data_IF_472422886940
#
_entry.id   IF_472422886940
#
_cell.length_a   1.000
_cell.length_b   1.000
_cell.length_c   1.000
_cell.angle_alpha   90.00
_cell.angle_beta   90.00
_cell.angle_gamma   90.00
#
_symmetry.space_group_name_H-M   'P 1'
#
loop_
_entity.id
_entity.type
_entity.pdbx_description
1 polymer ?
#
# COMPACT_ATOMS: atom_id res chain seq x y z
N UNK A 1 0.81 -11.99 -13.46
CA UNK A 1 -0.38 -10.94 -12.88
C UNK A 1 -0.51 -10.28 -14.61
N UNK A 2 -1.53 -10.57 -15.23
CA UNK A 2 -1.01 -9.05 -16.28
C UNK A 2 -1.87 -7.83 -15.66
N UNK A 3 -0.59 -7.38 -15.95
CA UNK A 3 -1.33 -5.68 -15.74
C UNK A 3 -2.65 -5.00 -16.40
N UNK A 4 -2.80 -5.75 -17.71
CA UNK A 4 -4.25 -5.48 -18.03
C UNK A 4 -5.52 -6.03 -17.81
N UNK A 5 -6.43 -5.16 -17.14
CA UNK A 5 -7.63 -5.74 -16.24
C UNK A 5 -7.14 -5.81 -14.97
N UNK A 6 -6.45 -5.49 -14.32
CA UNK A 6 -5.64 -5.66 -12.79
C UNK A 6 -6.84 -5.11 -11.76
N UNK A 7 -6.97 -3.55 -12.20
CA UNK A 7 -8.05 -3.21 -11.59
C UNK A 7 -9.25 -3.15 -11.54
N UNK A 8 -9.83 -4.26 -12.63
CA UNK A 8 -10.81 -4.75 -12.51
C UNK A 8 -11.19 -5.63 -11.65
N UNK A 9 -9.97 -7.15 -11.81
CA UNK A 9 -9.83 -7.72 -10.86
C UNK A 9 -9.74 -7.58 -9.39
N UNK A 10 -9.06 -6.75 -8.83
CA UNK A 10 -9.04 -6.00 -8.01
C UNK A 10 -10.64 -5.49 -6.65
N UNK A 11 -11.20 -4.90 -8.29
CA UNK A 11 -12.52 -4.25 -7.85
C UNK A 11 -13.45 -5.57 -7.20
N UNK A 12 -13.45 -6.53 -8.60
CA UNK A 12 -14.23 -8.01 -8.12
C UNK A 12 -13.69 -8.78 -6.70
N UNK A 13 -12.41 -8.76 -6.58
CA UNK A 13 -12.00 -9.41 -5.19
C UNK A 13 -12.07 -8.48 -3.77
N UNK A 14 -11.90 -7.38 -3.72
CA UNK A 14 -11.87 -6.28 -2.94
C UNK A 14 -13.12 -5.14 -2.42
N UNK A 15 -14.20 -5.48 -1.50
CA UNK A 15 -14.84 -4.63 -1.56
C UNK A 15 -14.36 -3.02 -1.04
N UNK A 16 -14.77 -2.51 -1.66
CA UNK A 16 -14.32 -1.28 -1.22
C UNK A 16 -13.38 -0.69 -2.21
N UNK A 17 -12.73 -1.39 -2.93
CA UNK A 17 -11.64 -1.17 -3.56
C UNK A 17 -11.82 0.24 -4.59
N UNK A 18 -13.02 0.62 -4.97
CA UNK A 18 -12.88 1.92 -5.84
C UNK A 18 -12.91 2.95 -5.35
N UNK A 19 -12.80 3.17 -3.48
CA UNK A 19 -12.37 3.83 -3.24
C UNK A 19 -11.21 3.97 -2.17
N UNK A 20 -10.62 2.73 -2.37
CA UNK A 20 -9.37 2.66 -1.22
C UNK A 20 -8.40 3.86 -2.03
N UNK A 21 -8.07 3.84 -3.23
CA UNK A 21 -7.01 4.92 -3.16
C UNK A 21 -6.81 6.32 -3.25
N UNK A 22 -8.18 6.71 -3.26
CA UNK A 22 -9.17 8.00 -2.76
C UNK A 22 -8.71 7.91 -1.60
N UNK A 23 -8.77 7.05 -0.81
CA UNK A 23 -8.79 7.74 1.03
C UNK A 23 -7.56 7.95 0.72
N UNK A 24 -6.55 6.63 0.74
CA UNK A 24 -5.72 6.32 1.08
C UNK A 24 -4.55 7.86 0.78
N UNK A 25 -5.13 8.64 -0.44
CA UNK A 25 -3.91 9.84 -0.70
C UNK A 25 -4.68 10.94 0.32
N UNK A 26 -6.31 10.89 0.47
CA UNK A 26 -6.80 11.97 1.52
C UNK A 26 -6.28 11.91 2.76
N UNK A 27 -5.76 10.84 3.48
CA UNK A 27 -5.47 10.72 4.45
C UNK A 27 -4.13 11.06 4.96
N UNK A 28 -3.25 10.81 3.45
CA UNK A 28 -1.44 11.11 3.78
C UNK A 28 -1.67 12.72 3.43
N UNK A 29 -2.52 13.58 2.70
CA UNK A 29 -2.45 14.75 2.32
C UNK A 29 -2.48 15.49 3.47
N UNK A 30 -3.69 14.86 4.23
CA UNK A 30 -4.38 15.84 6.27
C UNK A 30 -3.22 15.59 6.34
N UNK A 31 -1.93 15.08 6.65
CA UNK A 31 -0.78 14.43 7.60
C UNK A 31 -0.05 15.84 7.76
N UNK A 32 0.31 16.19 8.48
CA UNK A 32 1.45 17.22 9.02
C UNK A 32 2.80 17.57 7.74
N UNK A 33 3.33 16.46 7.73
CA UNK A 33 4.59 16.22 6.72
C UNK A 33 3.98 16.64 5.08
N UNK A 34 3.04 15.66 5.13
CA UNK A 34 2.47 15.79 3.41
C UNK A 34 2.03 17.13 2.76
N UNK A 35 1.06 17.31 4.01
CA UNK A 35 0.44 18.81 3.48
C UNK A 35 0.95 20.19 2.82
N UNK A 36 2.47 20.16 3.10
CA UNK A 36 3.21 21.00 2.52
C UNK A 36 3.25 21.21 1.11
N UNK A 37 3.48 22.20 0.19
CA UNK A 37 3.65 22.60 -0.69
C UNK A 37 4.84 21.61 -1.39
N UNK A 38 4.65 20.65 -2.64
CA UNK A 38 5.89 20.17 -3.27
C UNK A 38 6.04 18.60 -2.29
N UNK A 39 5.57 18.40 -1.27
CA UNK A 39 5.77 17.44 -0.85
C UNK A 39 6.57 16.09 -1.77
N UNK A 40 7.63 15.97 -1.02
CA UNK A 40 8.19 14.24 -1.45
C UNK A 40 7.41 13.16 -1.27
N UNK A 41 6.31 12.61 -1.81
CA UNK A 41 5.92 10.99 -1.41
C UNK A 41 6.07 10.10 -2.31
N UNK A 42 6.55 8.80 -1.62
CA UNK A 42 6.85 7.57 -2.00
C UNK A 42 5.28 6.84 -2.21
N UNK A 43 5.33 6.36 -3.21
CA UNK A 43 4.37 4.88 -3.97
C UNK A 43 5.42 3.53 -4.07
N UNK A 44 5.17 2.75 -2.88
CA UNK A 44 5.86 1.48 -2.44
C UNK A 44 5.09 0.36 -3.44
N UNK A 45 5.11 -0.14 -4.35
CA UNK A 45 4.91 -1.21 -4.90
C UNK A 45 3.57 -0.63 -5.90
N UNK A 46 3.93 0.77 -6.79
CA UNK A 46 2.80 1.34 -7.14
C UNK A 46 2.21 0.60 -8.45
N UNK A 47 2.46 -0.72 -9.09
CA UNK A 47 1.24 -1.31 -9.35
C UNK A 47 0.78 -1.03 -10.64
N UNK A 48 -0.57 -0.88 -11.39
CA UNK A 48 -0.58 -0.44 -12.06
C UNK A 48 -1.11 1.38 -11.58
N UNK A 49 -0.88 1.89 -10.83
CA UNK A 49 -1.00 3.52 -10.90
C UNK A 49 -2.46 3.81 -10.53
N UNK A 50 -3.05 3.29 -9.64
CA UNK A 50 -3.94 3.17 -8.95
C UNK A 50 -4.18 4.93 -7.85
N UNK A 51 -2.70 5.00 -7.38
CA UNK A 51 -2.61 5.86 -5.98
C UNK A 51 -1.80 6.92 -6.77
N UNK A 52 -1.05 6.91 -8.03
CA UNK A 52 -0.27 7.90 -8.33
C UNK A 52 -2.07 8.27 -9.48
N UNK A 53 -2.50 8.09 -9.99
CA UNK A 53 -3.63 8.46 -10.34
C UNK A 53 -4.80 9.72 -9.16
N UNK A 54 -5.04 9.32 -8.41
CA UNK A 54 -5.54 9.74 -7.33
C UNK A 54 -4.68 10.98 -6.44
N UNK A 55 -3.10 10.78 -6.28
CA UNK A 55 -2.38 11.40 -5.66
C UNK A 55 -2.37 12.81 -7.15
N UNK A 56 -2.07 12.69 -7.89
CA UNK A 56 -2.12 13.49 -9.25
C UNK A 56 -2.88 14.94 -9.32
N UNK A 57 -4.49 13.82 -9.09
CA UNK A 57 -5.27 14.83 -8.99
C UNK A 57 -5.96 15.48 -7.66
N UNK A 58 -5.45 14.84 -6.59
CA UNK A 58 -5.72 15.40 -5.23
C UNK A 58 -4.38 16.72 -4.92
N UNK A 59 -3.08 16.11 -5.50
CA UNK A 59 -2.03 16.70 -4.90
C UNK A 59 -1.20 17.21 -6.10
N UNK A 60 -1.53 17.54 -7.26
CA UNK A 60 -0.54 18.10 -8.83
C UNK A 60 0.96 18.57 -8.27
N UNK A 61 0.64 19.55 -6.88
CA UNK A 61 2.28 19.77 -6.18
C UNK A 61 2.80 18.85 -5.75
N UNK A 62 2.27 17.53 -5.76
CA UNK A 62 3.07 16.76 -5.00
C UNK A 62 4.58 16.18 -5.65
N UNK A 63 5.61 15.80 -5.78
CA UNK A 63 6.81 15.06 -6.00
C UNK A 63 6.66 13.40 -5.84
N UNK A 64 6.63 12.81 -6.91
CA UNK A 64 6.06 11.13 -6.23
C UNK A 64 7.77 10.25 -7.19
N UNK A 65 7.44 9.44 -6.25
CA UNK A 65 8.44 8.43 -6.36
C UNK A 65 7.39 7.09 -6.69
N UNK A 66 7.70 7.11 -7.82
CA UNK A 66 6.75 5.37 -8.60
C UNK A 66 7.59 4.31 -8.18
N UNK A 67 7.32 3.08 -7.21
CA UNK A 67 8.28 2.22 -7.04
C UNK A 67 7.71 0.96 -7.28
N UNK A 68 8.25 -0.01 -8.16
CA UNK A 68 7.49 -1.50 -8.52
C UNK A 68 8.68 -2.25 -9.04
N UNK A 69 9.15 -3.13 -8.48
CA UNK A 69 9.70 -4.78 -8.83
C UNK A 69 9.81 -4.85 -10.26
N UNK A 70 8.38 -5.35 -10.54
CA UNK A 70 7.67 -5.21 -11.82
C UNK A 70 7.95 -4.40 -13.12
N UNK A 71 8.23 -4.95 -14.11
CA UNK A 71 8.74 -3.63 -15.28
C UNK A 71 7.00 -3.49 -15.77
N UNK A 72 6.26 -4.49 -16.24
CA UNK A 72 5.07 -4.50 -16.64
C UNK A 72 4.08 -4.22 -15.79
N UNK A 73 3.94 -4.00 -14.57
CA UNK A 73 3.31 -3.00 -14.14
C UNK A 73 3.64 -1.04 -13.56
N UNK A 74 4.94 -1.01 -13.77
CA UNK A 74 5.24 0.34 -14.62
C UNK A 74 4.71 0.88 -15.56
N UNK A 75 5.31 -0.17 -16.72
CA UNK A 75 4.52 0.47 -18.20
C UNK A 75 3.35 0.67 -18.14
N UNK A 76 2.52 0.01 -17.17
CA UNK A 76 0.94 0.14 -17.44
C UNK A 76 0.86 1.59 -16.65
N UNK A 77 1.09 1.53 -15.52
CA UNK A 77 1.06 3.00 -15.00
C UNK A 77 1.26 3.68 -15.40
N UNK A 78 2.80 3.92 -16.13
CA UNK A 78 3.06 4.99 -17.08
C UNK A 78 2.00 4.89 -18.67
N UNK A 79 1.59 4.39 -18.81
CA UNK A 79 0.33 4.23 -20.05
C UNK A 79 -0.31 5.08 -19.21
N UNK A 80 -1.23 4.76 -17.95
CA UNK A 80 -2.17 5.16 -17.79
C UNK A 80 -2.12 6.99 -17.35
N UNK A 81 -1.19 7.09 -16.40
CA UNK A 81 -0.65 8.51 -16.00
C UNK A 81 -0.30 9.19 -17.51
N UNK A 82 -0.15 8.97 -18.28
CA UNK A 82 -0.03 9.68 -19.90
C UNK A 82 0.77 10.91 -19.73
N UNK A 83 1.65 10.91 -18.97
CA UNK A 83 2.86 11.84 -18.81
C UNK A 83 2.29 12.96 -17.31
N UNK A 84 1.01 12.85 -16.61
CA UNK A 84 0.20 13.57 -15.95
C UNK A 84 0.91 13.73 -14.65
N UNK A 85 1.52 14.67 -13.72
CA UNK A 85 2.08 14.71 -12.65
C UNK A 85 3.68 14.53 -12.22
N UNK A 86 4.37 14.93 -11.65
CA UNK A 86 5.49 15.14 -11.11
C UNK A 86 6.29 13.76 -10.57
N UNK A 87 6.55 12.98 -11.40
CA UNK A 87 6.98 11.49 -11.14
C UNK A 87 7.83 10.72 -11.59
N UNK A 88 8.95 10.18 -10.50
CA UNK A 88 10.05 9.86 -11.07
C UNK A 88 9.50 8.13 -10.84
N UNK A 89 10.12 7.52 -11.78
CA UNK A 89 9.92 5.90 -11.88
C UNK A 89 10.76 5.13 -11.39
N UNK A 90 11.01 3.86 -10.66
CA UNK A 90 11.85 3.38 -10.13
C UNK A 90 11.04 1.24 -9.94
N UNK A 91 12.18 1.19 -11.18
CA UNK A 91 11.70 -0.58 -10.93
C UNK A 91 13.12 -0.99 -10.12
N UNK A 92 12.31 -0.68 -8.73
CA UNK A 92 13.28 -1.29 -7.55
C UNK A 92 12.65 -1.91 -6.33
N UNK A 93 13.27 -2.27 -5.56
CA UNK A 93 12.48 -2.91 -3.70
C UNK A 93 12.73 -1.57 -3.08
N UNK A 94 12.03 -1.26 -1.82
CA UNK A 94 12.05 -0.04 -1.09
C UNK A 94 13.11 -0.38 -0.09
N UNK A 95 13.75 -1.82 -0.11
CA UNK A 95 14.86 -2.04 0.49
C UNK A 95 16.35 -1.36 0.00
N UNK A 96 16.32 -1.57 -1.49
CA UNK A 96 17.23 -1.52 -2.21
C UNK A 96 16.81 -0.11 -2.82
N UNK A 97 16.07 1.03 -3.00
CA UNK A 97 16.13 2.41 -2.49
C UNK A 97 16.62 3.13 -1.67
N UNK A 98 16.29 2.42 -0.35
CA UNK A 98 17.03 2.96 0.80
C UNK A 98 18.38 3.42 1.14
N UNK A 99 18.63 2.30 0.55
CA UNK A 99 19.97 2.58 0.38
C UNK A 99 21.06 2.64 -0.59
N UNK A 100 20.53 3.51 -1.28
CA UNK A 100 20.31 4.92 -2.56
C UNK A 100 20.74 5.85 -2.07
N UNK A 101 22.12 6.97 -2.23
CA UNK A 101 22.45 7.97 -1.55
C UNK A 101 21.42 8.87 -1.43
N UNK A 102 20.90 9.65 -0.44
CA UNK A 102 19.61 10.63 -0.07
C UNK A 102 18.35 9.98 -0.01
N UNK A 103 18.47 8.82 0.00
CA UNK A 103 16.77 7.96 0.01
C UNK A 103 16.60 8.00 1.49
N UNK A 104 17.26 8.26 2.40
CA UNK A 104 17.07 8.45 4.19
C UNK A 104 16.21 9.66 4.14
N UNK A 105 15.62 9.19 4.89
CA UNK A 105 14.65 10.72 5.75
C UNK A 105 14.01 11.68 4.56
N UNK A 106 13.70 11.05 3.26
CA UNK A 106 13.63 11.99 2.26
C UNK A 106 12.49 12.44 1.64
N UNK A 107 11.02 11.71 2.32
CA UNK A 107 9.46 11.12 1.89
C UNK A 107 8.90 11.81 3.27
N UNK A 108 8.56 13.04 2.92
CA UNK A 108 7.58 13.06 3.69
C UNK A 108 6.06 12.75 4.26
N UNK A 109 5.35 11.66 3.29
CA UNK A 109 4.59 10.42 3.34
C UNK A 109 4.93 9.07 2.61
N UNK A 110 4.42 8.32 2.80
CA UNK A 110 4.20 6.80 1.84
C UNK A 110 2.88 6.30 1.56
N UNK A 111 2.77 5.71 0.52
CA UNK A 111 1.68 4.75 0.47
C UNK A 111 2.18 3.27 -0.22
N UNK A 112 1.22 2.59 0.41
CA UNK A 112 2.25 1.08 0.45
C UNK A 112 0.71 -0.12 0.52
N UNK A 113 -0.15 0.13 -0.83
CA UNK A 113 -1.25 -0.93 -0.73
C UNK A 113 -1.35 -2.57 -1.37
N UNK A 114 -1.89 -3.45 -0.35
CA UNK A 114 -1.99 -4.83 -1.05
C UNK A 114 -0.24 -5.22 -1.24
N UNK A 115 1.13 -4.95 -1.06
CA UNK A 115 2.31 -5.37 -1.31
C UNK A 115 2.63 -6.13 -0.10
N UNK A 116 2.64 -5.95 1.13
CA UNK A 116 3.10 -6.51 2.71
C UNK A 116 2.19 -7.80 2.84
N UNK A 117 1.21 -8.01 2.25
CA UNK A 117 0.57 -9.60 2.22
C UNK A 117 1.18 -10.18 1.26
N UNK A 118 1.95 -10.20 0.43
CA UNK A 118 2.82 -10.79 -0.75
C UNK A 118 4.15 -11.02 -0.25
N UNK A 119 4.62 -10.97 0.64
CA UNK A 119 5.89 -10.79 1.44
C UNK A 119 5.66 -12.35 2.21
N UNK A 120 6.47 -12.99 2.37
CA UNK A 120 6.29 -13.80 3.54
C UNK A 120 6.70 -13.14 5.17
N UNK A 121 6.42 -13.93 6.03
CA UNK A 121 7.17 -13.42 7.24
C UNK A 121 8.35 -14.04 8.06
N UNK A 122 9.27 -14.00 7.38
CA UNK A 122 10.60 -14.71 7.38
C UNK A 122 11.60 -14.00 7.84
N UNK A 123 11.46 -12.46 7.72
CA UNK A 123 12.11 -11.37 7.98
C UNK A 123 11.97 -10.53 6.74
N UNK A 124 10.91 -10.80 5.96
CA UNK A 124 11.33 -9.92 4.90
C UNK A 124 9.89 -9.12 4.79
N UNK A 125 8.97 -9.15 5.72
CA UNK A 125 8.02 -8.09 6.27
C UNK A 125 8.56 -7.13 7.17
N UNK A 126 9.30 -7.85 7.82
CA UNK A 126 10.19 -6.44 8.95
C UNK A 126 11.02 -5.72 7.96
N UNK A 127 11.90 -6.36 6.96
CA UNK A 127 12.66 -5.58 6.27
C UNK A 127 12.61 -4.39 5.44
N UNK A 128 10.90 -4.39 4.55
CA UNK A 128 10.38 -3.79 3.99
C UNK A 128 9.60 -2.43 4.75
N UNK A 129 9.05 -3.23 6.30
CA UNK A 129 8.72 -1.98 6.89
C UNK A 129 9.95 -0.96 7.79
N UNK A 130 11.12 -1.81 7.60
CA UNK A 130 12.21 -0.59 8.10
C UNK A 130 12.68 0.06 7.01
N UNK A 131 12.71 -0.50 6.07
CA UNK A 131 13.08 0.43 4.92
C UNK A 131 12.35 1.35 4.74
N UNK A 132 10.89 1.37 4.66
CA UNK A 132 9.70 2.49 4.67
C UNK A 132 10.07 3.22 5.76
N UNK A 133 10.09 3.29 6.92
CA UNK A 133 10.74 3.82 8.15
C UNK A 133 12.22 4.75 7.69
N UNK A 134 12.84 3.93 7.19
CA UNK A 134 14.05 4.87 7.18
C UNK A 134 14.06 6.05 5.49
N UNK A 135 13.26 5.57 4.72
CA UNK A 135 12.49 6.65 3.62
C UNK A 135 12.11 7.70 3.75
N UNK A 136 11.23 7.65 4.77
CA UNK A 136 10.33 8.97 5.89
C UNK A 136 11.22 9.41 6.96
N UNK A 137 10.97 10.59 6.50
CA UNK A 137 11.31 11.62 8.00
C UNK A 137 10.67 11.76 8.82
N UNK A 138 11.25 11.47 10.36
CA UNK A 138 10.88 11.69 11.28
C UNK A 138 9.68 12.55 11.78
N UNK A 139 8.04 11.50 12.11
CA UNK A 139 6.77 11.99 11.88
C UNK A 139 6.25 12.24 10.86
N UNK A 140 6.75 11.33 9.69
CA UNK A 140 5.95 11.21 8.28
C UNK A 140 5.42 10.55 8.81
N UNK A 141 4.34 9.99 7.70
CA UNK A 141 2.99 8.78 8.36
C UNK A 141 3.60 8.05 6.56
N UNK A 142 2.94 7.05 7.12
CA UNK A 142 2.21 5.64 5.93
C UNK A 142 1.18 5.11 6.15
N UNK A 143 0.93 5.43 4.71
CA UNK A 143 -0.55 4.60 4.89
C UNK A 143 -0.58 3.08 4.38
N UNK A 144 -0.37 2.34 5.01
CA UNK A 144 -0.49 0.98 4.68
C UNK A 144 -1.76 0.02 4.82
N UNK A 145 -2.46 -0.44 3.43
CA UNK A 145 -3.63 -1.43 3.03
C UNK A 145 -3.16 -2.94 2.72
N UNK A 146 -3.69 -3.82 3.00
CA UNK A 146 -3.33 -5.06 2.46
C UNK A 146 -4.55 -6.28 3.79
N UNK A 147 -4.24 -7.46 3.15
CA UNK A 147 -5.19 -8.88 3.53
C UNK A 147 -4.88 -9.62 5.15
N UNK A 148 -5.65 -9.21 5.56
CA UNK A 148 -4.98 -9.47 7.45
C UNK A 148 -5.60 -10.74 7.31
N UNK A 149 -5.11 -11.28 8.79
CA UNK A 149 -5.64 -12.57 9.19
C UNK A 149 -7.03 -12.35 10.39
N UNK A 150 -7.83 -13.14 10.17
CA UNK A 150 -8.83 -12.51 11.13
C UNK A 150 -8.63 -12.71 13.11
N UNK A 151 -9.17 -11.88 13.68
CA UNK A 151 -8.76 -12.10 15.11
C UNK A 151 -9.85 -13.11 15.77
N UNK A 152 -10.76 -13.31 14.89
CA UNK A 152 -11.75 -14.83 15.58
C UNK A 152 -12.16 -15.26 14.72
N UNK A 153 -11.28 -16.44 15.49
CA UNK A 153 -11.16 -18.05 14.49
C UNK A 153 -12.34 -18.50 14.54
N UNK A 154 -13.63 -18.31 15.21
CA UNK A 154 -14.85 -18.71 15.58
C UNK A 154 -16.01 -18.19 14.64
N UNK A 155 -14.96 -17.05 13.39
CA UNK A 155 -15.45 -16.62 12.49
C UNK A 155 -15.47 -16.80 11.03
N UNK A 156 -13.71 -17.10 10.70
CA UNK A 156 -13.48 -17.47 10.34
C UNK A 156 -14.04 -18.07 8.75
N UNK A 157 -14.83 -19.38 9.46
CA UNK A 157 -15.41 -20.37 8.08
C UNK A 157 -16.89 -18.74 7.21
N UNK A 158 -17.21 -18.16 8.62
CA UNK A 158 -18.27 -17.52 7.89
C UNK A 158 -17.78 -16.23 7.26
N UNK A 159 -16.38 -15.81 7.53
CA UNK A 159 -16.07 -14.46 6.92
C UNK A 159 -15.42 -15.04 5.47
N UNK A 160 -14.92 -15.89 5.49
CA UNK A 160 -14.13 -16.90 3.75
C UNK A 160 -15.81 -17.13 3.01
N UNK A 161 -16.54 -17.34 3.67
CA UNK A 161 -17.99 -17.92 2.60
C UNK A 161 -18.51 -16.47 2.57
N UNK A 162 -18.53 -15.27 3.40
CA UNK A 162 -18.76 -14.41 2.76
C UNK A 162 -17.75 -13.46 1.36
N UNK A 163 -16.90 -13.49 1.83
CA UNK A 163 -15.65 -12.92 0.86
C UNK A 163 -15.84 -13.95 -0.51
N UNK A 164 -16.29 -15.08 -0.65
CA UNK A 164 -16.48 -15.92 -1.82
C UNK A 164 -17.55 -15.73 -2.35
N UNK A 165 -18.68 -15.46 -1.45
CA UNK A 165 -20.51 -14.64 -1.80
C UNK A 165 -19.96 -13.42 -2.49
N UNK A 166 -19.60 -12.45 -2.11
CA UNK A 166 -18.83 -10.92 -2.51
C UNK A 166 -18.25 -11.60 -4.20
N UNK A 167 -17.43 -12.37 -4.15
CA UNK A 167 -16.44 -12.52 -5.66
C UNK A 167 -17.69 -13.21 -6.26
N UNK A 168 -18.28 -13.54 -6.44
CA UNK A 168 -19.08 -14.31 -7.46
C UNK A 168 -20.35 -13.57 -7.50
N UNK A 169 -20.41 -12.77 -6.41
CA UNK A 169 -21.86 -11.44 -7.17
C UNK A 169 -21.09 -10.70 -7.48
N UNK A 170 -19.69 -10.43 -7.30
CA UNK A 170 -18.85 -9.64 -8.65
C UNK A 170 -18.27 -10.42 -10.12
N UNK A 171 -19.20 -11.22 -10.28
CA UNK A 171 -18.30 -12.07 -11.61
C UNK A 171 -17.21 -12.99 -11.64
N UNK A 172 -17.04 -13.11 -10.51
CA UNK A 172 -15.83 -13.63 -10.27
C UNK A 172 -15.53 -15.42 -9.81
N UNK A 173 -15.18 -16.33 -10.38
CA UNK A 173 -14.87 -17.49 -10.03
C UNK A 173 -14.05 -17.32 -8.45
N UNK A 174 -14.07 -18.08 -7.30
CA UNK A 174 -13.29 -17.62 -6.36
C UNK A 174 -12.08 -17.46 -6.48
N UNK A 175 -10.99 -16.86 -6.51
CA UNK A 175 -9.64 -16.02 -6.19
C UNK A 175 -8.66 -17.11 -5.55
N UNK A 176 -7.62 -17.61 -6.15
CA UNK A 176 -6.39 -18.24 -5.16
C UNK A 176 -6.12 -16.98 -4.08
N UNK A 177 -5.71 -17.38 -3.19
CA UNK A 177 -5.08 -16.76 -1.56
C UNK A 177 -3.46 -17.38 -2.17
N UNK A 178 -2.71 -18.14 -2.99
CA UNK A 178 -1.88 -18.49 -3.16
C UNK A 178 -0.51 -17.46 -3.73
N UNK A 179 0.45 -17.64 -2.62
CA UNK A 179 1.36 -16.68 -2.64
C UNK A 179 1.19 -15.18 -2.01
N UNK A 180 0.08 -15.43 -0.74
CA UNK A 180 -0.51 -14.42 0.39
C UNK A 180 -0.04 -15.09 1.61
N UNK A 181 0.80 -14.22 2.42
CA UNK A 181 1.16 -14.47 3.75
C UNK A 181 0.65 -13.46 4.44
N UNK A 182 -0.77 -13.48 4.96
CA UNK A 182 -0.96 -12.31 5.70
C UNK A 182 -0.87 -12.66 7.23
N UNK A 183 -1.07 -11.56 8.05
CA UNK A 183 -0.71 -11.44 9.37
C UNK A 183 -1.92 -11.33 10.45
N UNK A 184 -1.84 -11.53 11.48
CA UNK A 184 -2.98 -10.74 12.60
C UNK A 184 -2.18 -9.04 12.89
N UNK A 185 -3.71 -8.44 13.35
CA UNK A 185 -3.23 -7.42 13.86
C UNK A 185 -1.74 -7.13 14.88
N UNK A 186 -1.81 -7.77 15.92
CA UNK A 186 -1.39 -8.21 16.76
C UNK A 186 0.42 -8.22 16.23
N UNK A 187 0.76 -9.05 15.81
CA UNK A 187 1.62 -9.25 14.73
C UNK A 187 2.31 -8.00 14.38
N UNK A 188 1.11 -7.88 12.94
CA UNK A 188 1.37 -6.20 12.35
C UNK A 188 2.04 -5.05 13.04
N UNK A 189 1.75 -4.76 14.65
CA UNK A 189 1.84 -4.38 15.64
C UNK A 189 3.17 -4.36 16.13
N UNK A 190 3.93 -5.89 16.29
CA UNK A 190 4.93 -6.02 16.94
C UNK A 190 6.11 -4.95 15.29
N UNK A 191 5.51 -5.91 14.72
CA UNK A 191 6.55 -6.01 13.24
C UNK A 191 6.81 -3.85 12.90
N UNK A 192 5.64 -3.19 13.21
CA UNK A 192 6.03 -1.74 12.52
C UNK A 192 6.58 -1.07 14.03
N UNK A 193 6.13 -1.79 14.91
CA UNK A 193 6.85 -1.03 16.17
C UNK A 193 8.32 -1.54 16.33
N UNK A 194 8.71 -2.58 15.87
CA UNK A 194 10.53 -2.82 15.60
C UNK A 194 10.86 -2.10 14.63
N UNK A 195 10.30 -1.80 13.43
CA UNK A 195 10.26 -0.98 12.33
C UNK A 195 10.89 0.58 12.39
N UNK A 196 10.44 0.83 13.22
CA UNK A 196 10.21 2.56 13.56
C UNK A 196 9.15 2.93 13.58
N UNK A 197 7.98 2.25 13.67
CA UNK A 197 6.83 3.13 13.60
C UNK A 197 5.88 2.70 15.19
N UNK A 198 5.38 4.30 15.32
CA UNK A 198 4.25 4.05 16.53
C UNK A 198 2.67 2.58 15.75
N UNK A 199 2.12 2.55 17.14
CA UNK A 199 0.32 1.50 16.93
C UNK A 199 0.52 1.91 15.46
N UNK A 200 -0.29 1.01 14.72
CA UNK A 200 -1.27 0.93 13.55
C UNK A 200 -2.23 1.64 14.43
N UNK A 201 -3.32 2.88 13.30
CA UNK A 201 -4.69 3.32 13.45
C UNK A 201 -5.33 3.12 12.32
N UNK A 202 -6.32 1.93 12.75
CA UNK A 202 -7.22 1.24 11.78
C UNK A 202 -8.14 2.46 11.01
N UNK A 203 -7.90 2.61 9.42
CA UNK A 203 -8.45 3.85 9.01
C UNK A 203 -9.94 3.26 8.12
N UNK A 204 -9.43 2.15 7.74
CA UNK A 204 -10.63 1.09 6.72
C UNK A 204 -10.57 -0.43 7.09
N UNK A 205 -11.79 -0.82 6.74
CA UNK A 205 -12.03 -2.27 6.87
C UNK A 205 -12.92 -2.98 5.90
N UNK A 206 -13.14 -3.59 4.86
CA UNK A 206 -13.31 -4.64 4.65
C UNK A 206 -13.60 -6.02 4.47
N UNK A 207 -14.04 -6.75 5.41
CA UNK A 207 -13.88 -8.21 5.65
C UNK A 207 -12.43 -8.28 6.07
N UNK A 208 -11.31 -8.90 5.47
CA UNK A 208 -10.37 -9.18 6.08
C UNK A 208 -9.27 -7.98 5.28
N UNK A 209 -9.84 -7.20 4.44
CA UNK A 209 -8.94 -5.74 3.97
C UNK A 209 -8.86 -4.74 4.90
N UNK A 210 -7.74 -4.32 5.40
CA UNK A 210 -7.94 -3.19 6.31
C UNK A 210 -7.01 -2.31 6.06
N UNK A 211 -7.18 -1.04 6.46
CA UNK A 211 -6.42 -0.02 5.95
C UNK A 211 -5.97 0.41 7.08
N UNK A 212 -4.32 1.10 7.67
CA UNK A 212 -3.67 1.26 8.62
C UNK A 212 -2.39 2.86 8.39
N UNK A 213 -3.38 3.28 9.32
CA UNK A 213 -2.51 4.78 9.22
C UNK A 213 -1.07 4.88 10.23
N UNK A 214 0.01 4.85 10.23
CA UNK A 214 1.17 4.63 11.19
C UNK A 214 2.07 5.76 10.92
N UNK A 215 2.84 6.10 12.04
CA UNK A 215 3.75 7.61 12.12
C UNK A 215 4.49 6.82 12.40
N UNK A 216 5.83 7.38 11.56
CA UNK A 216 6.94 7.23 12.10
C UNK A 216 7.86 8.07 13.46
N UNK A 217 7.69 7.18 14.22
CA UNK A 217 8.88 7.81 15.30
C UNK A 217 10.19 8.83 15.23
N UNK A 218 10.66 9.43 16.03
CA UNK A 218 11.81 9.98 15.78
C UNK A 218 13.04 9.12 15.91
#
# INVERSE_FOLDING_TARGET
VQSAGYERLQSQVIPGYGSLARLSVALLAASAAASADGAEVLVAGCGTGAELLEATAQRPDWSLTALDPSAEMLQEAQRRLGGQGRLQWQQSTVEALVDAPGMAGRYAGALSVLVLQSLPDDGSKLAFLSALARCLKPGAQLVLVDLMQTSLPSLEGQLDAAWQGFQRASGLDASSQEGLHPIGLARLTSLVNAAGFGDPARVFQALGFEGFLLQRLS
#
